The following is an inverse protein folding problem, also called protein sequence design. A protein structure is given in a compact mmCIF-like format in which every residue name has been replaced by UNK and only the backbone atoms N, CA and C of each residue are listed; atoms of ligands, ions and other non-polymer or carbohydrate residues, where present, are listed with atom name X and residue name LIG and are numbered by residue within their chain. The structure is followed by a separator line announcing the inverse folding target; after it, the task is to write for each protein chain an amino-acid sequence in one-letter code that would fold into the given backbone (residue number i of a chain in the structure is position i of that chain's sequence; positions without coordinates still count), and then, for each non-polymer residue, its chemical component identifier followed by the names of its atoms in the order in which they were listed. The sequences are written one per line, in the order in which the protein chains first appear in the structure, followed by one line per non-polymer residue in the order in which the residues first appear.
data_IF_971563709603
#
_entry.id   IF_971563709603
#
_cell.length_a   1.000
_cell.length_b   1.000
_cell.length_c   1.000
_cell.angle_alpha   90.00
_cell.angle_beta   90.00
_cell.angle_gamma   90.00
#
_symmetry.space_group_name_H-M   'P 1'
#
loop_
_entity.id
_entity.type
_entity.pdbx_description
1 polymer ?
#
# COMPACT_ATOMS: atom_id res chain seq x y z
N UNK A 1 4.98 -7.29 22.59
CA UNK A 1 4.61 -7.57 21.85
C UNK A 1 6.16 -6.13 21.43
N UNK A 2 6.87 -6.31 20.81
CA UNK A 2 8.54 -5.39 20.69
C UNK A 2 8.21 -5.30 18.81
N UNK A 3 8.25 -4.10 18.54
CA UNK A 3 8.48 -3.23 17.06
C UNK A 3 9.44 -2.26 17.38
N UNK A 4 10.69 -2.98 16.35
CA UNK A 4 12.23 -2.14 16.30
C UNK A 4 11.80 -1.49 14.71
N UNK A 5 12.43 -0.60 14.54
CA UNK A 5 13.08 -0.21 13.05
C UNK A 5 13.99 0.92 13.47
N UNK A 6 15.23 0.54 12.87
CA UNK A 6 16.82 1.12 13.56
C UNK A 6 16.73 1.81 15.06
N UNK A 7 16.57 2.53 15.49
CA UNK A 7 16.68 3.29 16.89
C UNK A 7 15.79 3.69 16.96
N UNK A 8 14.37 3.48 16.35
CA UNK A 8 13.26 3.90 16.62
C UNK A 8 12.27 1.97 17.31
N UNK A 9 11.81 2.20 18.36
CA UNK A 9 11.01 1.02 18.77
C UNK A 9 9.93 1.19 19.80
N UNK A 10 8.88 0.30 19.41
CA UNK A 10 7.85 0.67 20.53
C UNK A 10 7.41 -0.92 20.95
N UNK A 11 6.87 -0.73 22.33
CA UNK A 11 6.75 -2.27 23.38
C UNK A 11 4.90 -1.49 23.33
N UNK A 12 4.19 -3.03 23.56
CA UNK A 12 2.91 -3.47 23.59
C UNK A 12 2.60 -4.37 23.91
N UNK A 13 1.46 -4.24 25.31
CA UNK A 13 1.26 -4.59 26.30
C UNK A 13 0.12 -4.11 27.24
N UNK A 14 -0.91 -5.01 27.39
CA UNK A 14 -2.13 -4.48 27.50
C UNK A 14 -1.53 -4.13 29.56
N UNK A 15 -0.99 -4.47 30.61
CA UNK A 15 -0.61 -4.26 31.74
C UNK A 15 0.64 -2.98 31.76
N UNK A 16 0.25 -1.99 31.93
CA UNK A 16 0.66 -0.76 32.39
C UNK A 16 2.07 -1.26 33.45
N UNK A 17 2.07 -2.08 34.43
CA UNK A 17 2.99 -2.77 35.45
C UNK A 17 4.21 -2.96 34.50
N UNK A 18 3.71 -4.25 33.38
CA UNK A 18 4.74 -4.90 32.76
C UNK A 18 5.37 -3.93 31.52
N UNK A 19 4.84 -2.59 31.02
CA UNK A 19 5.53 -1.45 30.13
C UNK A 19 6.12 -0.95 31.39
N UNK A 20 6.07 -0.58 32.05
CA UNK A 20 7.19 0.29 33.17
C UNK A 20 8.46 -0.48 33.68
N UNK A 21 8.03 -2.15 34.15
CA UNK A 21 8.51 -3.00 34.35
C UNK A 21 9.95 -2.85 32.60
N UNK A 22 9.46 -2.91 31.90
CA UNK A 22 10.43 -3.02 30.12
C UNK A 22 10.81 -1.19 30.30
N UNK A 23 10.26 -0.50 30.87
CA UNK A 23 11.30 0.80 30.54
C UNK A 23 12.41 0.33 31.17
N UNK A 24 12.06 0.34 32.35
CA UNK A 24 13.35 -0.28 33.31
C UNK A 24 14.22 -0.79 32.88
N UNK A 25 14.24 -1.84 32.38
CA UNK A 25 15.23 -3.66 32.03
C UNK A 25 15.50 -2.63 30.44
N UNK A 26 15.15 -1.60 29.56
CA UNK A 26 15.52 -1.43 28.76
C UNK A 26 16.65 -0.11 28.88
N UNK A 27 16.52 0.24 29.84
CA UNK A 27 17.28 1.77 29.99
C UNK A 27 18.49 1.28 30.83
N UNK A 28 17.92 0.28 31.50
CA UNK A 28 19.28 -0.31 32.30
C UNK A 28 20.73 -0.75 31.08
N UNK A 29 19.92 -1.74 30.24
CA UNK A 29 20.63 -2.21 29.13
C UNK A 29 21.39 -1.17 28.51
N UNK A 30 20.95 -0.38 28.28
CA UNK A 30 20.87 0.98 27.32
C UNK A 30 22.25 1.55 27.71
N UNK A 31 22.17 1.47 29.49
CA UNK A 31 23.25 2.32 30.11
C UNK A 31 24.58 1.30 30.34
N UNK A 32 24.86 0.04 30.11
CA UNK A 32 25.63 -0.59 29.92
C UNK A 32 26.68 -0.56 28.63
N UNK A 33 25.70 0.34 27.61
CA UNK A 33 26.62 0.82 26.64
C UNK A 33 26.59 2.29 26.33
N UNK A 34 26.61 2.56 27.37
CA UNK A 34 26.61 4.37 27.45
C UNK A 34 25.73 5.19 26.44
N UNK A 35 24.79 4.42 26.77
CA UNK A 35 23.49 4.97 25.57
C UNK A 35 22.44 5.23 26.66
N UNK A 36 21.07 5.99 26.51
CA UNK A 36 19.91 6.57 27.39
C UNK A 36 18.85 6.40 26.89
N UNK A 37 17.63 6.56 27.01
CA UNK A 37 16.19 6.48 26.46
C UNK A 37 15.96 8.16 26.38
N UNK A 38 15.88 9.01 25.07
CA UNK A 38 15.58 10.29 25.28
C UNK A 38 14.11 10.61 26.44
N UNK A 39 14.33 11.33 27.39
CA UNK A 39 13.07 11.60 27.71
C UNK A 39 12.08 12.32 27.27
N UNK A 40 12.26 13.10 25.95
CA UNK A 40 11.59 13.75 25.31
C UNK A 40 10.96 13.07 24.15
N UNK A 41 11.59 11.92 23.93
CA UNK A 41 10.55 11.17 22.72
C UNK A 41 10.22 9.92 23.43
N UNK A 42 10.37 9.10 24.84
CA UNK A 42 10.31 8.36 25.21
C UNK A 42 8.70 8.46 25.70
N UNK A 43 7.51 8.19 25.28
CA UNK A 43 6.60 8.04 26.10
C UNK A 43 5.58 6.82 26.43
N UNK A 44 4.86 6.58 27.57
CA UNK A 44 3.82 6.09 27.50
C UNK A 44 2.56 6.17 27.32
N UNK A 45 1.77 5.92 26.68
CA UNK A 45 -0.02 6.02 26.31
C UNK A 45 -0.65 4.99 26.21
N UNK A 46 -1.41 5.17 26.22
CA UNK A 46 -2.92 4.35 26.05
C UNK A 46 -3.24 4.23 24.83
N UNK A 47 -4.04 3.09 24.13
CA UNK A 47 -4.25 3.71 22.74
C UNK A 47 -5.89 3.95 22.87
N UNK A 48 -6.39 3.66 23.88
CA UNK A 48 -8.08 3.58 23.83
C UNK A 48 -8.56 4.89 24.65
N UNK A 49 -7.88 4.94 25.69
CA UNK A 49 -8.35 5.77 26.65
C UNK A 49 -7.44 6.85 27.46
N UNK A 50 -7.39 7.82 27.59
CA UNK A 50 -6.30 8.84 27.76
C UNK A 50 -5.84 8.37 28.96
N UNK A 51 -4.33 8.53 28.39
CA UNK A 51 -2.97 8.38 29.59
C UNK A 51 -2.27 9.90 29.56
N UNK A 52 -1.88 10.35 30.35
CA UNK A 52 -1.08 11.60 30.67
C UNK A 52 -1.92 12.11 29.59
N UNK A 53 -3.15 13.09 29.87
CA UNK A 53 -3.60 13.54 28.49
C UNK A 53 -3.26 13.23 26.49
N UNK A 54 -2.87 11.88 26.55
CA UNK A 54 -2.73 11.81 25.22
C UNK A 54 -3.67 10.14 24.96
N UNK A 55 -3.93 9.74 23.90
CA UNK A 55 -4.28 8.68 23.47
C UNK A 55 -3.87 8.20 21.84
N UNK A 56 -3.36 7.28 22.30
CA UNK A 56 -2.53 6.69 21.29
C UNK A 56 -0.99 7.03 21.01
N UNK A 57 -0.23 6.72 20.28
CA UNK A 57 0.79 7.29 19.76
C UNK A 57 1.05 7.61 18.06
N UNK A 58 2.44 7.81 17.91
CA UNK A 58 3.11 8.02 16.83
C UNK A 58 4.10 7.57 16.57
N UNK A 59 4.13 6.25 15.86
CA UNK A 59 5.24 5.79 15.18
C UNK A 59 5.43 5.56 13.87
N UNK A 60 6.99 6.06 13.07
CA UNK A 60 7.39 6.07 11.81
C UNK A 60 6.20 7.28 11.12
N UNK A 61 5.95 7.93 11.48
CA UNK A 61 4.39 9.16 11.12
C UNK A 61 3.57 8.62 10.82
N UNK A 62 3.07 7.59 10.98
CA UNK A 62 1.77 7.01 11.56
C UNK A 62 1.02 7.08 12.84
N UNK A 63 -0.36 7.86 13.30
CA UNK A 63 -0.74 8.00 14.36
C UNK A 63 -1.18 6.91 14.56
N UNK A 64 -1.30 6.16 15.42
CA UNK A 64 -1.74 4.33 16.44
C UNK A 64 -2.96 4.96 16.90
N UNK A 65 -4.40 4.43 16.67
CA UNK A 65 -5.35 4.96 18.39
C UNK A 65 -6.50 3.86 18.17
N UNK A 66 -7.12 3.44 18.69
CA UNK A 66 -7.85 2.44 19.27
C UNK A 66 -9.41 3.60 19.43
N UNK A 67 -10.34 3.26 18.84
CA UNK A 67 -11.65 3.90 19.00
C UNK A 67 -12.83 2.85 19.68
N UNK A 68 -13.76 3.56 21.07
CA UNK A 68 -14.58 2.20 21.28
C UNK A 68 -15.74 2.46 19.76
N UNK A 69 -15.87 1.32 19.41
CA UNK A 69 -17.27 1.24 18.21
C UNK A 69 -18.29 -0.07 19.19
N UNK A 70 -19.24 0.62 18.89
CA UNK A 70 -20.40 -0.03 18.71
C UNK A 70 -20.67 -1.80 18.94
N UNK A 71 -21.51 -2.11 19.04
CA UNK A 71 -21.73 -4.19 18.71
C UNK A 71 -21.72 -4.32 17.42
N UNK A 72 -22.39 -3.53 16.68
CA UNK A 72 -22.01 -3.95 14.88
C UNK A 72 -20.70 -3.71 14.24
N UNK A 73 -20.03 -2.62 14.75
CA UNK A 73 -18.60 -1.79 14.30
C UNK A 73 -17.82 -2.58 14.78
N UNK A 74 -17.54 -3.06 15.90
CA UNK A 74 -16.10 -3.64 15.96
C UNK A 74 -16.17 -4.62 15.74
N UNK A 75 -14.51 -4.69 15.50
CA UNK A 75 -14.07 -6.18 15.20
C UNK A 75 -14.31 -7.28 15.69
N UNK A 76 -13.89 -8.52 15.72
CA UNK A 76 -13.49 -9.72 16.49
C UNK A 76 -12.66 -10.14 17.04
N UNK A 77 -11.75 -10.65 17.65
CA UNK A 77 -11.21 -11.65 17.88
C UNK A 77 -11.14 -13.17 16.87
N UNK A 78 -10.10 -13.92 16.79
CA UNK A 78 -9.86 -15.19 16.11
C UNK A 78 -11.17 -16.54 16.83
N UNK A 79 -12.13 -16.02 18.05
CA UNK A 79 -12.90 -16.75 18.61
C UNK A 79 -14.44 -16.22 18.37
N UNK A 80 -14.40 -15.08 17.45
CA UNK A 80 -15.55 -14.31 17.26
C UNK A 80 -16.19 -13.03 18.23
N UNK A 81 -15.71 -13.50 19.50
CA UNK A 81 -15.86 -12.11 20.67
C UNK A 81 -15.36 -10.97 19.72
N UNK A 82 -16.21 -9.94 20.07
CA UNK A 82 -16.15 -8.64 19.99
C UNK A 82 -16.30 -8.07 21.20
N UNK A 83 -14.78 -7.07 20.34
CA UNK A 83 -13.34 -6.87 20.96
C UNK A 83 -14.27 -5.27 21.61
N UNK A 84 -15.15 -4.52 21.17
CA UNK A 84 -16.09 -3.36 21.52
C UNK A 84 -14.90 -2.15 21.19
N UNK A 85 -14.03 -2.21 20.56
CA UNK A 85 -13.04 -1.25 19.43
C UNK A 85 -12.67 -1.48 18.12
N UNK A 86 -12.16 -0.06 17.84
CA UNK A 86 -11.68 -0.54 16.56
C UNK A 86 -10.04 0.52 16.17
N UNK A 87 -9.30 -0.36 16.03
CA UNK A 87 -7.91 0.09 15.73
C UNK A 87 -7.87 0.92 14.52
N UNK A 88 -7.68 1.99 14.45
CA UNK A 88 -7.71 3.23 13.17
C UNK A 88 -5.91 3.93 13.12
N UNK A 89 -4.83 3.13 12.08
CA UNK A 89 -3.82 4.10 11.59
C UNK A 89 -4.09 4.96 10.77
N UNK A 90 -3.42 5.81 10.51
CA UNK A 90 -3.42 7.26 9.98
C UNK A 90 -2.49 8.20 9.91
N UNK A 91 -1.98 8.71 8.85
CA UNK A 91 -1.42 9.69 8.86
C UNK A 91 -1.26 10.30 10.14
N UNK A 92 0.42 10.51 11.00
CA UNK A 92 0.20 11.61 11.75
C UNK A 92 0.12 13.11 11.38
N UNK A 93 -0.96 13.52 12.54
CA UNK A 93 -0.85 15.22 11.95
C UNK A 93 0.06 16.24 11.90
N UNK A 94 1.51 15.69 12.28
CA UNK A 94 2.48 16.04 12.31
C UNK A 94 3.55 16.34 11.01
N UNK A 95 3.14 14.75 10.45
CA UNK A 95 3.40 14.64 8.99
C UNK A 95 2.46 14.94 7.88
N UNK A 96 1.05 15.19 8.14
CA UNK A 96 0.10 16.07 7.29
C UNK A 96 0.93 17.29 6.92
N UNK A 97 0.91 17.93 8.69
CA UNK A 97 1.19 19.75 8.45
C UNK A 97 2.78 19.85 7.43
N UNK A 98 3.65 19.28 7.60
CA UNK A 98 5.09 18.66 7.10
C UNK A 98 4.59 18.67 5.87
N UNK A 99 4.12 17.76 5.02
CA UNK A 99 3.78 17.30 3.82
C UNK A 99 3.24 18.71 3.35
N UNK A 100 1.43 19.36 3.64
CA UNK A 100 1.54 20.64 3.37
C UNK A 100 2.59 21.78 3.15
N UNK A 101 3.28 22.11 4.10
CA UNK A 101 4.19 22.63 4.16
C UNK A 101 5.16 22.58 3.15
N UNK A 102 5.77 21.34 2.65
CA UNK A 102 6.58 21.35 1.65
C UNK A 102 6.19 21.49 0.15
N UNK A 103 4.62 21.23 0.02
CA UNK A 103 3.90 22.00 -1.24
C UNK A 103 4.01 22.80 -1.09
N UNK A 104 3.68 23.95 -0.12
CA UNK A 104 3.83 25.24 -0.14
C UNK A 104 5.12 25.81 -0.15
N UNK A 105 6.49 25.43 0.03
CA UNK A 105 7.49 25.85 0.13
C UNK A 105 8.19 25.59 -1.78
N UNK A 106 7.71 24.30 -2.03
CA UNK A 106 7.66 24.30 -3.58
C UNK A 106 7.20 25.00 -4.42
N UNK A 107 6.22 25.51 -4.19
CA UNK A 107 4.94 26.69 -5.32
C UNK A 107 5.72 28.00 -4.54
N UNK A 108 6.05 28.34 -3.75
CA UNK A 108 7.07 29.89 -3.68
C UNK A 108 8.42 29.85 -4.55
N UNK A 109 9.36 28.44 -4.04
CA UNK A 109 10.57 28.23 -5.14
C UNK A 109 9.94 28.48 -6.45
N UNK A 110 8.89 27.81 -6.94
CA UNK A 110 8.01 27.61 -8.30
C UNK A 110 7.34 28.73 -8.53
N UNK A 111 6.91 29.94 -8.25
CA UNK A 111 6.12 31.20 -7.92
C UNK A 111 6.04 31.83 -9.31
N UNK A 112 7.66 32.15 -10.42
CA UNK A 112 7.69 32.44 -11.63
C UNK A 112 7.75 31.45 -13.01
N UNK A 113 7.65 30.21 -12.29
CA UNK A 113 8.39 29.15 -13.52
C UNK A 113 6.81 28.62 -14.01
N UNK A 114 6.50 28.16 -15.61
CA UNK A 114 5.52 28.04 -15.90
C UNK A 114 5.04 26.56 -15.04
N UNK A 115 3.37 26.62 -15.54
CA UNK A 115 2.78 25.92 -14.76
C UNK A 115 3.06 24.15 -15.21
N UNK A 116 3.52 23.85 -16.38
CA UNK A 116 4.06 22.77 -16.47
C UNK A 116 5.43 22.47 -15.30
N UNK A 117 6.33 23.20 -15.33
CA UNK A 117 7.27 23.07 -14.73
C UNK A 117 6.70 22.99 -13.28
N UNK A 118 5.71 23.58 -12.72
CA UNK A 118 5.34 23.49 -11.50
C UNK A 118 4.53 21.93 -11.00
N UNK A 119 3.69 21.69 -11.87
CA UNK A 119 3.24 20.29 -12.05
C UNK A 119 4.12 18.71 -11.89
N UNK A 120 5.10 19.29 -12.50
CA UNK A 120 6.44 18.19 -13.15
C UNK A 120 7.01 17.88 -11.98
N UNK A 121 7.27 19.24 -10.82
CA UNK A 121 7.84 19.03 -9.56
C UNK A 121 6.72 18.79 -8.80
N UNK A 122 5.68 18.98 -8.14
CA UNK A 122 4.48 18.47 -7.25
C UNK A 122 4.10 17.08 -7.64
N UNK A 123 3.90 16.80 -8.82
CA UNK A 123 3.72 15.10 -8.82
C UNK A 123 4.10 14.19 -8.20
N UNK A 124 6.06 14.29 -8.20
CA UNK A 124 6.35 12.92 -7.55
C UNK A 124 6.72 13.19 -5.78
N UNK A 125 6.36 14.39 -5.49
CA UNK A 125 5.83 14.42 -4.28
C UNK A 125 4.63 14.18 -3.12
N UNK A 126 4.27 14.57 -4.25
CA UNK A 126 2.59 13.83 -4.45
C UNK A 126 2.42 12.42 -4.29
N UNK A 127 2.76 12.01 -5.44
CA UNK A 127 3.20 10.79 -5.79
C UNK A 127 3.80 9.63 -4.48
N UNK A 128 5.22 10.49 -3.77
CA UNK A 128 5.79 9.94 -3.14
C UNK A 128 5.11 9.44 -1.50
N UNK A 129 4.80 10.67 -1.28
CA UNK A 129 3.91 10.65 0.22
C UNK A 129 2.56 10.24 0.06
N UNK A 130 2.29 9.85 -1.21
CA UNK A 130 0.65 8.76 -1.39
C UNK A 130 0.86 7.81 -1.32
N UNK A 131 2.33 7.10 -1.83
CA UNK A 131 2.61 5.91 -1.94
C UNK A 131 2.79 5.15 -0.74
N UNK A 132 3.51 6.09 0.41
CA UNK A 132 3.61 6.05 1.54
C UNK A 132 2.84 5.46 2.18
N UNK A 133 1.86 6.14 2.69
CA UNK A 133 0.33 5.98 3.11
C UNK A 133 -0.59 5.48 2.27
N UNK A 134 -0.75 4.88 1.40
CA UNK A 134 -1.63 4.30 0.82
C UNK A 134 -2.10 3.04 1.02
N UNK A 135 -1.05 2.51 2.38
CA UNK A 135 -1.25 1.23 2.52
C UNK A 135 -2.50 1.33 4.28
N UNK A 136 -2.63 2.38 4.51
CA UNK A 136 -3.48 2.84 6.29
C UNK A 136 -4.89 3.83 5.86
N UNK A 137 -5.31 4.25 6.80
CA UNK A 137 -6.56 4.77 6.76
C UNK A 137 -6.35 6.48 6.26
N UNK A 138 -5.99 6.68 5.17
CA UNK A 138 -5.28 7.54 4.69
C UNK A 138 -6.30 8.59 3.88
N UNK A 139 -7.71 8.04 3.24
CA UNK A 139 -8.32 8.98 2.42
C UNK A 139 -8.86 10.86 3.01
N UNK A 140 -9.24 10.25 4.39
CA UNK A 140 -9.55 11.92 4.71
C UNK A 140 -8.69 12.97 4.58
N UNK A 141 -7.16 12.84 5.39
CA UNK A 141 -5.74 13.16 5.17
C UNK A 141 -5.34 13.27 3.75
N UNK A 142 -5.77 12.73 2.67
CA UNK A 142 -5.37 12.96 1.31
C UNK A 142 -6.80 13.91 0.67
N UNK A 143 -7.83 13.64 0.88
CA UNK A 143 -8.40 15.22 0.80
C UNK A 143 -8.38 16.12 1.34
N UNK A 144 -7.56 15.96 2.35
CA UNK A 144 -7.32 17.61 3.32
C UNK A 144 -5.98 18.53 3.04
N UNK A 145 -5.21 16.85 2.59
CA UNK A 145 -3.75 17.56 1.41
C UNK A 145 -4.81 18.23 0.21
N UNK A 146 -5.68 17.63 -0.50
CA UNK A 146 -5.72 18.22 -1.82
C UNK A 146 -6.90 19.64 -1.79
N UNK A 147 -8.02 19.96 -0.45
CA UNK A 147 -8.02 20.96 -0.15
C UNK A 147 -7.07 22.23 -0.03
N UNK A 148 -6.15 21.94 0.89
CA UNK A 148 -5.39 23.01 0.84
C UNK A 148 -4.71 23.54 -0.03
N UNK A 149 -4.26 22.10 -0.51
CA UNK A 149 -3.23 22.78 -1.88
C UNK A 149 -3.84 23.22 -2.98
N UNK A 150 -5.26 22.76 -3.68
CA UNK A 150 -6.19 23.34 -4.28
C UNK A 150 -6.83 24.70 -4.11
N UNK A 151 -7.36 24.81 -3.33
CA UNK A 151 -8.07 25.95 -2.93
C UNK A 151 -7.47 26.54 -1.91
N UNK A 152 -6.39 26.91 -1.60
CA UNK A 152 -5.69 27.55 -0.69
C UNK A 152 -4.10 27.83 -1.47
N UNK A 153 -3.38 27.44 -1.51
CA UNK A 153 -1.59 27.27 -2.09
C UNK A 153 -1.94 27.79 -3.71
N UNK A 154 -2.76 27.05 -4.78
CA UNK A 154 -2.78 26.64 -6.10
C UNK A 154 -3.76 28.13 -6.49
N UNK A 155 -4.36 28.55 -5.56
CA UNK A 155 -5.09 29.83 -5.68
C UNK A 155 -3.93 31.16 -5.68
N UNK A 156 -3.54 31.06 -4.93
CA UNK A 156 -2.84 31.93 -4.32
C UNK A 156 -1.72 32.50 -5.43
N UNK A 157 -1.49 31.02 -5.95
CA UNK A 157 -0.23 31.37 -7.23
C UNK A 157 -0.86 31.88 -8.55
N UNK A 158 -1.57 31.15 -8.42
CA UNK A 158 -2.40 31.55 -10.02
C UNK A 158 -2.81 33.13 -9.72
N UNK A 159 -3.42 34.00 -8.65
CA UNK A 159 -3.26 35.06 -8.19
C UNK A 159 -2.55 36.23 -8.91
N UNK A 160 -0.98 35.50 -7.85
CA UNK A 160 0.14 36.39 -8.12
C UNK A 160 0.36 36.38 -9.67
N UNK A 161 0.08 35.73 -10.25
CA UNK A 161 0.71 35.79 -11.77
C UNK A 161 -0.53 36.47 -12.58
N UNK A 162 -1.60 37.05 -12.47
CA UNK A 162 -3.08 37.56 -12.65
C UNK A 162 -3.51 38.72 -12.17
N UNK A 163 -2.44 39.25 -10.60
CA UNK A 163 -3.11 40.00 -10.27
C UNK A 163 -4.47 39.43 -9.33
N UNK A 164 -5.47 38.93 -9.98
CA UNK A 164 -6.65 38.69 -9.19
C UNK A 164 -7.29 37.12 -9.97
N UNK A 165 -8.06 36.93 -8.77
CA UNK A 165 -8.72 34.71 -8.90
C UNK A 165 -10.07 35.30 -9.41
N UNK A 166 -10.33 35.32 -10.35
CA UNK A 166 -11.62 35.19 -10.87
C UNK A 166 -11.64 34.24 -11.78
N UNK A 167 -12.94 33.90 -12.72
CA UNK A 167 -12.94 32.95 -13.50
C UNK A 167 -12.48 32.30 -14.65
N UNK A 168 -11.89 33.81 -15.30
CA UNK A 168 -10.80 33.43 -16.20
C UNK A 168 -9.73 33.38 -15.87
N UNK A 169 -9.32 33.62 -14.62
CA UNK A 169 -7.69 33.28 -14.50
C UNK A 169 -8.14 31.81 -13.81
N UNK A 170 -9.44 31.13 -13.44
CA UNK A 170 -9.99 29.72 -13.02
C UNK A 170 -9.38 28.69 -13.94
N UNK A 171 -10.12 29.27 -15.70
CA UNK A 171 -10.20 28.57 -16.59
C UNK A 171 -8.61 28.66 -17.51
N UNK A 172 -8.03 29.74 -17.27
CA UNK A 172 -6.57 29.36 -17.76
C UNK A 172 -5.70 28.24 -17.00
N UNK A 173 -5.93 28.09 -15.87
CA UNK A 173 -5.02 27.32 -15.04
C UNK A 173 -5.83 25.88 -14.74
N UNK A 174 -7.14 25.78 -14.75
CA UNK A 174 -7.94 24.57 -14.19
C UNK A 174 -9.06 24.28 -16.03
N UNK A 175 -8.21 23.20 -16.12
CA UNK A 175 -8.91 22.50 -17.16
C UNK A 175 -9.87 20.94 -16.44
N UNK A 176 -10.43 20.36 -17.60
CA UNK A 176 -11.54 19.40 -17.34
C UNK A 176 -10.26 18.20 -17.64
N UNK A 177 -10.26 17.36 -16.86
CA UNK A 177 -8.94 16.30 -16.97
C UNK A 177 -9.95 14.74 -16.83
N UNK A 178 -10.52 14.09 -17.27
CA UNK A 178 -11.77 13.04 -17.33
C UNK A 178 -12.48 13.32 -16.94
N UNK A 179 -12.97 13.22 -15.66
CA UNK A 179 -14.34 13.21 -15.10
C UNK A 179 -14.17 14.90 -13.98
N UNK A 180 -13.24 15.12 -14.38
CA UNK A 180 -12.71 16.22 -12.69
C UNK A 180 -12.57 17.70 -13.51
N UNK A 181 -12.48 18.32 -13.16
CA UNK A 181 -11.61 19.68 -13.32
C UNK A 181 -10.30 19.93 -12.60
N UNK A 182 -9.34 19.84 -12.95
CA UNK A 182 -8.26 19.75 -11.91
C UNK A 182 -6.86 21.16 -12.62
N UNK A 183 -5.88 21.11 -11.85
CA UNK A 183 -4.75 22.33 -12.26
C UNK A 183 -3.94 21.68 -12.96
N UNK A 184 -4.40 21.96 -14.54
CA UNK A 184 -3.61 21.05 -15.76
C UNK A 184 -3.71 22.33 -16.65
N UNK A 185 -2.90 21.97 -17.74
CA UNK A 185 -2.39 22.66 -18.59
C UNK A 185 -3.56 22.26 -19.98
N UNK A 186 -3.20 22.93 -21.07
CA UNK A 186 -4.27 22.58 -22.16
C UNK A 186 -3.84 21.31 -22.90
N UNK A 187 -2.02 21.44 -22.91
CA UNK A 187 -1.46 19.88 -23.42
C UNK A 187 -2.34 18.46 -22.59
N UNK A 188 -2.74 18.49 -21.38
CA UNK A 188 -3.19 18.00 -20.64
C UNK A 188 -2.02 17.31 -19.37
N UNK A 189 -1.62 18.17 -19.05
CA UNK A 189 -0.41 17.75 -18.25
C UNK A 189 -1.09 18.56 -16.77
N UNK A 190 -1.45 17.36 -15.72
CA UNK A 190 -2.31 17.55 -14.48
C UNK A 190 -1.71 17.50 -13.22
N UNK A 191 -2.00 17.76 -12.62
CA UNK A 191 -1.36 17.65 -11.00
C UNK A 191 -2.11 16.64 -10.52
N UNK A 192 -1.61 15.79 -9.71
CA UNK A 192 -1.83 14.70 -9.46
C UNK A 192 -2.72 14.97 -8.24
N UNK A 193 -4.24 14.28 -7.60
CA UNK A 193 -4.91 14.70 -6.60
C UNK A 193 -4.70 13.43 -5.59
N UNK A 194 -4.09 13.66 -4.36
CA UNK A 194 -3.96 12.81 -3.29
C UNK A 194 -5.33 11.78 -3.30
N UNK A 195 -6.61 12.12 -3.24
CA UNK A 195 -7.69 11.57 -2.87
C UNK A 195 -7.93 10.04 -4.05
N UNK A 196 -7.35 10.13 -5.33
CA UNK A 196 -7.50 9.46 -6.05
C UNK A 196 -6.74 8.64 -5.84
N UNK A 197 -5.77 7.99 -5.28
CA UNK A 197 -4.44 7.31 -4.74
C UNK A 197 -5.90 6.17 -4.30
N UNK A 198 -5.27 5.04 -4.53
CA UNK A 198 -6.40 4.31 -4.07
C UNK A 198 -5.92 3.59 -2.68
N UNK A 199 -6.67 3.03 -1.72
CA UNK A 199 -5.93 2.55 -0.45
C UNK A 199 -5.39 0.76 -0.45
N UNK A 200 -4.48 0.70 -0.23
CA UNK A 200 -4.11 -1.11 -0.56
C UNK A 200 -3.46 -1.45 0.38
N UNK A 201 -4.13 -1.97 1.28
CA UNK A 201 -4.10 -2.46 2.69
C UNK A 201 -2.94 -3.82 2.61
N UNK A 202 -2.21 -3.84 3.94
CA UNK A 202 -1.61 -4.96 3.74
C UNK A 202 -2.04 -6.41 3.72
N UNK A 203 -1.70 -7.12 2.81
CA UNK A 203 -2.38 -9.30 3.33
C UNK A 203 -2.37 -9.17 4.83
N UNK A 204 -2.88 -9.29 5.80
CA UNK A 204 -3.25 -9.95 7.20
C UNK A 204 -2.38 -11.41 7.09
N UNK A 205 -1.34 -11.30 7.90
CA UNK A 205 -0.23 -12.58 7.96
C UNK A 205 -1.22 -13.62 9.53
N UNK A 206 -1.19 -14.75 8.61
CA UNK A 206 -1.41 -15.73 9.92
C UNK A 206 -0.96 -16.32 10.86
N UNK A 207 -1.16 -16.28 12.33
CA UNK A 207 -0.75 -16.71 13.18
C UNK A 207 1.02 -15.62 13.11
N UNK A 208 1.77 -16.59 13.54
CA UNK A 208 3.46 -16.11 14.00
C UNK A 208 4.55 -16.41 12.72
N UNK A 209 3.62 -16.22 11.63
CA UNK A 209 4.14 -16.72 10.41
C UNK A 209 5.11 -15.16 10.00
N UNK A 210 6.70 -15.57 9.58
CA UNK A 210 7.28 -14.69 9.19
C UNK A 210 7.39 -14.99 7.90
N UNK A 211 7.81 -14.10 6.96
CA UNK A 211 8.38 -13.96 5.83
C UNK A 211 9.46 -14.89 4.92
N UNK A 212 10.58 -15.02 6.37
CA UNK A 212 11.49 -16.01 6.13
C UNK A 212 11.22 -17.50 6.90
N UNK A 213 10.07 -17.68 6.69
CA UNK A 213 9.90 -19.25 7.49
C UNK A 213 9.84 -20.15 6.09
N UNK A 214 10.26 -20.15 4.99
CA UNK A 214 10.47 -21.49 4.23
C UNK A 214 9.55 -21.52 3.07
N UNK A 215 7.99 -20.75 3.86
CA UNK A 215 6.82 -20.97 2.48
C UNK A 215 6.70 -20.25 1.62
N UNK A 216 7.31 -20.62 0.81
CA UNK A 216 7.22 -19.71 -0.57
C UNK A 216 5.61 -19.59 -0.89
N UNK A 217 5.45 -20.93 -1.30
CA UNK A 217 3.55 -20.93 -1.93
C UNK A 217 2.86 -19.89 -0.69
N UNK A 218 2.74 -20.24 0.25
CA UNK A 218 1.93 -18.90 1.03
C UNK A 218 2.33 -17.36 1.02
N UNK A 219 3.62 -17.15 1.04
CA UNK A 219 4.03 -15.46 0.64
C UNK A 219 3.72 -15.30 -0.76
N UNK A 220 4.27 -16.54 -2.12
CA UNK A 220 4.01 -15.99 -3.41
C UNK A 220 2.38 -15.77 -3.54
N UNK A 221 1.21 -16.30 -2.85
CA UNK A 221 -0.23 -16.50 -2.96
C UNK A 221 -0.46 -15.25 -2.48
N UNK A 222 -0.24 -14.87 -1.21
CA UNK A 222 -0.51 -13.59 -0.14
C UNK A 222 -0.33 -12.45 -1.10
N UNK A 223 1.10 -12.70 -1.51
CA UNK A 223 1.59 -11.17 -1.53
C UNK A 223 2.03 -11.09 -3.40
N UNK A 224 2.04 -11.98 -3.99
CA UNK A 224 2.43 -12.11 -5.29
C UNK A 224 3.74 -11.66 -5.89
N UNK A 225 4.69 -11.81 -4.69
CA UNK A 225 6.14 -11.41 -4.58
C UNK A 225 6.85 -12.55 -3.52
N UNK A 226 8.05 -12.76 -4.17
CA UNK A 226 8.84 -13.78 -2.78
C UNK A 226 10.28 -13.45 -3.69
N UNK A 227 11.47 -13.43 -2.54
CA UNK A 227 12.68 -13.16 -3.17
C UNK A 227 13.27 -15.13 -3.80
N UNK A 228 12.75 -16.19 -3.38
CA UNK A 228 12.97 -17.23 -3.77
C UNK A 228 11.96 -17.71 -4.99
N UNK A 229 11.29 -16.72 -4.90
CA UNK A 229 10.35 -17.07 -6.32
C UNK A 229 10.39 -16.47 -7.53
N UNK A 230 10.67 -16.85 -9.29
CA UNK A 230 10.25 -15.62 -10.17
C UNK A 230 8.96 -15.04 -10.19
N UNK A 231 9.16 -13.78 -10.20
CA UNK A 231 8.18 -13.11 -10.20
C UNK A 231 6.64 -13.70 -10.63
N UNK A 232 6.87 -13.86 -12.00
CA UNK A 232 5.68 -14.79 -12.94
C UNK A 232 4.78 -15.44 -12.23
N UNK A 233 5.98 -16.60 -11.43
CA UNK A 233 5.32 -17.42 -10.24
C UNK A 233 4.46 -17.04 -9.33
N UNK A 234 5.14 -16.13 -8.74
CA UNK A 234 4.22 -15.36 -7.41
C UNK A 234 3.08 -14.88 -7.71
N UNK A 235 3.24 -14.13 -9.22
CA UNK A 235 2.01 -13.00 -9.94
C UNK A 235 0.82 -14.69 -9.97
N UNK A 236 1.40 -15.38 -10.37
CA UNK A 236 0.41 -16.24 -10.78
C UNK A 236 -0.09 -17.28 -9.44
N UNK A 237 0.51 -17.52 -8.79
CA UNK A 237 0.04 -17.83 -7.20
C UNK A 237 -1.13 -16.99 -6.93
N UNK A 238 -0.77 -15.95 -6.64
CA UNK A 238 -1.51 -14.48 -6.03
C UNK A 238 -3.04 -14.67 -7.15
N UNK A 239 -2.64 -14.91 -8.42
CA UNK A 239 -4.20 -14.71 -9.33
C UNK A 239 -4.99 -15.54 -9.06
N UNK A 240 -4.26 -17.08 -9.10
CA UNK A 240 -5.04 -18.16 -8.58
C UNK A 240 -5.06 -18.79 -7.31
N UNK A 241 -4.57 -18.30 -6.33
CA UNK A 241 -5.26 -18.25 -4.81
C UNK A 241 -4.22 -19.32 -4.20
N UNK A 242 -2.97 -19.67 -5.07
CA UNK A 242 -2.76 -20.65 -4.74
C UNK A 242 -3.28 -22.50 -5.19
N UNK A 243 -4.04 -21.90 -6.12
CA UNK A 243 -4.49 -23.40 -6.76
C UNK A 243 -3.87 -23.62 -7.99
N UNK A 244 -3.58 -25.29 -8.71
CA UNK A 244 -3.89 -25.32 -9.89
C UNK A 244 -5.01 -25.56 -10.78
N UNK A 245 -5.03 -24.66 -11.89
CA UNK A 245 -6.18 -24.54 -12.35
C UNK A 245 -6.80 -26.04 -13.19
N UNK A 246 -5.87 -27.05 -13.70
CA UNK A 246 -6.45 -28.04 -13.89
C UNK A 246 -6.92 -29.25 -13.32
N UNK A 247 -6.26 -29.14 -12.08
CA UNK A 247 -6.72 -30.42 -10.79
C UNK A 247 -7.65 -29.85 -9.69
N UNK A 248 -7.71 -28.10 -9.05
CA UNK A 248 -8.06 -27.41 -8.31
C UNK A 248 -7.17 -27.90 -7.09
N UNK A 249 -5.96 -28.58 -7.14
CA UNK A 249 -5.70 -28.94 -5.98
C UNK A 249 -4.96 -27.72 -5.61
N UNK A 250 -4.56 -27.63 -4.03
CA UNK A 250 -3.55 -26.20 -3.68
C UNK A 250 -1.73 -27.06 -4.42
N UNK A 251 -1.06 -25.93 -4.60
CA UNK A 251 0.01 -26.11 -4.15
C UNK A 251 1.06 -26.44 -3.09
N UNK A 252 1.36 -27.34 -2.75
CA UNK A 252 2.37 -27.26 -1.39
C UNK A 252 3.57 -26.70 -1.42
N UNK A 253 4.90 -27.11 -0.44
CA UNK A 253 5.95 -26.31 -0.50
C UNK A 253 6.77 -27.35 -1.51
N UNK A 254 6.66 -28.37 -1.55
CA UNK A 254 7.79 -29.52 -2.69
C UNK A 254 6.81 -29.42 -3.96
N UNK A 255 6.09 -28.80 -4.31
CA UNK A 255 5.43 -28.72 -5.91
C UNK A 255 6.50 -27.80 -6.64
N UNK A 256 6.70 -28.65 -7.64
CA UNK A 256 7.39 -28.22 -8.70
C UNK A 256 6.15 -27.15 -9.54
N UNK A 257 6.31 -26.33 -9.77
CA UNK A 257 5.50 -25.24 -10.67
C UNK A 257 5.50 -24.94 -11.91
N UNK A 258 4.87 -24.97 -12.67
CA UNK A 258 5.30 -24.78 -14.29
C UNK A 258 4.15 -23.56 -14.48
N UNK A 259 4.89 -23.07 -15.66
CA UNK A 259 4.02 -21.43 -15.97
C UNK A 259 3.63 -22.17 -17.36
N UNK A 260 2.55 -22.29 -17.62
CA UNK A 260 1.73 -22.82 -18.58
C UNK A 260 1.01 -22.01 -19.76
N UNK A 261 0.67 -21.60 -20.68
CA UNK A 261 0.00 -21.01 -21.23
C UNK A 261 -1.43 -21.13 -21.28
N UNK A 262 -2.44 -20.69 -21.44
CA UNK A 262 -3.92 -21.08 -21.21
C UNK A 262 -4.26 -21.45 -22.83
N UNK A 263 -3.87 -20.57 -23.60
CA UNK A 263 -3.94 -20.89 -25.15
C UNK A 263 -2.51 -21.64 -25.55
N UNK A 264 -2.25 -22.63 -26.18
CA UNK A 264 -0.73 -22.73 -26.69
C UNK A 264 -0.41 -21.35 -27.40
N UNK A 265 0.80 -21.25 -27.88
CA UNK A 265 1.76 -20.48 -28.40
C UNK A 265 1.62 -21.30 -30.09
N UNK A 266 1.63 -22.31 -30.55
CA UNK A 266 1.36 -22.85 -31.67
C UNK A 266 -0.08 -22.23 -32.21
N UNK A 267 -0.89 -22.29 -31.07
CA UNK A 267 -2.42 -22.21 -31.36
C UNK A 267 -2.91 -19.74 -31.29
N UNK A 268 -1.85 -19.88 -31.80
CA UNK A 268 -1.76 -18.25 -31.73
C UNK A 268 -1.77 -17.33 -30.04
N UNK A 269 -1.74 -18.55 -29.04
CA UNK A 269 -1.59 -17.60 -27.99
C UNK A 269 -0.90 -17.18 -27.47
N UNK A 270 -1.12 -15.48 -26.88
CA UNK A 270 0.32 -14.80 -26.67
C UNK A 270 0.77 -15.07 -25.78
N UNK A 271 2.60 -14.58 -25.06
CA UNK A 271 2.92 -14.54 -24.30
C UNK A 271 2.69 -13.14 -23.14
N UNK A 272 1.54 -13.37 -22.59
CA UNK A 272 0.98 -12.33 -21.49
C UNK A 272 0.64 -13.17 -20.48
N UNK A 273 0.86 -12.28 -19.39
CA UNK A 273 0.20 -12.80 -18.20
C UNK A 273 -1.00 -13.33 -18.18
N UNK A 274 -2.37 -12.98 -19.07
CA UNK A 274 -3.67 -12.90 -19.09
C UNK A 274 -3.25 -14.39 -19.63
N UNK A 275 -2.75 -14.57 -19.97
CA UNK A 275 -2.73 -16.00 -21.12
C UNK A 275 -2.01 -17.19 -20.23
N UNK A 276 -1.30 -17.10 -19.22
CA UNK A 276 -0.26 -17.55 -18.27
C UNK A 276 -1.10 -18.05 -17.15
N UNK A 277 -1.08 -19.05 -16.94
CA UNK A 277 -1.41 -20.02 -15.36
C UNK A 277 -0.29 -21.32 -14.85
N UNK A 278 -0.61 -21.03 -13.36
CA UNK A 278 0.51 -21.92 -12.71
C UNK A 278 -0.33 -23.45 -12.77
N UNK A 279 0.52 -24.23 -13.08
CA UNK A 279 0.20 -25.93 -13.05
C UNK A 279 1.32 -26.56 -12.31
N UNK A 280 0.90 -27.80 -11.27
CA UNK A 280 1.80 -28.94 -11.35
C UNK A 280 2.25 -29.37 -12.67
N UNK A 281 3.75 -29.92 -12.18
CA UNK A 281 4.43 -30.38 -13.50
C UNK A 281 3.32 -31.47 -14.15
N UNK A 282 3.39 -32.51 -13.38
CA UNK A 282 2.46 -33.61 -13.75
C UNK A 282 0.88 -33.15 -14.79
N UNK A 283 0.46 -32.22 -13.92
CA UNK A 283 -0.92 -31.60 -14.86
C UNK A 283 -0.02 -30.34 -15.46
N UNK A 284 1.02 -30.25 -15.61
CA UNK A 284 1.53 -29.53 -17.71
C UNK A 284 1.63 -30.74 -18.04
N UNK A 285 2.28 -31.76 -18.36
CA UNK A 285 2.77 -32.93 -19.04
C UNK A 285 1.23 -33.68 -19.57
N UNK A 286 0.12 -33.56 -18.79
CA UNK A 286 -1.16 -34.08 -19.07
C UNK A 286 -1.67 -33.07 -19.98
N UNK A 287 -1.69 -32.06 -19.72
CA UNK A 287 -2.23 -30.41 -20.90
C UNK A 287 -1.54 -30.77 -22.04
N UNK A 288 -0.48 -30.56 -21.94
CA UNK A 288 0.60 -30.57 -22.79
C UNK A 288 0.74 -32.12 -23.77
N UNK A 289 -0.17 -33.77 -23.36
CA UNK A 289 0.12 -34.06 -23.89
C UNK A 289 -1.52 -34.13 -24.57
N UNK A 290 -2.47 -33.73 -24.15
CA UNK A 290 -4.24 -33.30 -24.64
C UNK A 290 -4.14 -32.47 -25.64
N UNK A 291 -3.40 -31.31 -25.59
CA UNK A 291 -3.06 -30.20 -26.61
C UNK A 291 -2.40 -30.26 -27.59
N UNK A 292 -1.69 -31.54 -27.67
CA UNK A 292 -0.49 -32.19 -28.72
C UNK A 292 -1.93 -33.25 -29.80
N UNK A 293 -2.52 -33.49 -28.61
CA UNK A 293 -3.41 -35.11 -29.18
C UNK A 293 -4.42 -34.18 -30.57
N UNK A 294 -5.09 -32.78 -29.56
CA UNK A 294 -5.97 -32.14 -30.49
C UNK A 294 -5.36 -31.50 -31.53
N UNK A 295 -4.33 -31.15 -31.86
CA UNK A 295 -3.00 -30.74 -33.02
C UNK A 295 -3.22 -31.67 -34.22
N UNK A 296 -2.91 -32.83 -33.51
CA UNK A 296 -2.53 -33.80 -34.45
C UNK A 296 -3.80 -34.53 -35.54
N UNK A 297 -5.47 -34.28 -34.39
CA UNK A 297 -6.84 -34.53 -35.17
C UNK A 297 -7.23 -33.37 -36.06
N UNK A 298 -6.31 -32.17 -35.33
CA UNK A 298 -7.23 -30.73 -36.37
C UNK A 298 -6.12 -31.00 -37.54
N UNK A 299 -5.10 -31.07 -37.89
CA UNK A 299 -4.34 -31.46 -38.82
C UNK A 299 -4.58 -32.83 -39.84
N UNK A 300 -5.04 -33.81 -39.33
CA UNK A 300 -5.86 -34.92 -40.25
C UNK A 300 -6.46 -34.64 -41.27
N UNK A 301 -7.76 -33.69 -40.69
CA UNK A 301 -8.99 -32.83 -40.83
C UNK A 301 -8.88 -31.95 -42.11
N UNK A 302 -7.42 -31.42 -42.06
CA UNK A 302 -7.57 -30.18 -43.59
C UNK A 302 -7.20 -30.94 -44.80
N UNK A 303 -6.47 -32.41 -44.58
CA UNK A 303 -5.91 -33.28 -45.83
C UNK A 303 -6.98 -34.16 -46.09
N UNK A 304 -8.26 -33.86 -46.01
CA UNK A 304 -9.46 -34.77 -46.73
C UNK A 304 -10.42 -33.55 -47.44
N UNK A 305 -10.03 -32.60 -47.87
CA UNK A 305 -10.72 -31.97 -48.96
C UNK A 305 -10.13 -31.36 -50.14
#
# INVERSE_FOLDING_TARGET
CVCVYADDFVILHESLDVILQCKSVVADWLKEMSLELSPRKTRISHTLIPYDGNVGFDFLGFNIRQYPAGKHQSGSNRYGTKRGFKTIIKPSKKKIALHIRKLGDTIDAYKSAPQVLLIRKLNPIIRGWCNYYSTVCSKQAFAHCDHILLFSQLRAWARRRTGKFNLETYHKYWHLTGDRITFSTEDGISLRVHAATPIRRHVKVKRTRSFFDGDVIYWGTRKGKHPELPNRVALLLKRYKGKCPECGFRFIGDDLIEVDHIIPKKEGGADKFDNLQPLHRHCHDVKTARDTARQALSSSNVQRY
#
